data_IF_304571750859
#
_entry.id   IF_304571750859
#
_cell.length_a   1.000
_cell.length_b   1.000
_cell.length_c   1.000
_cell.angle_alpha   90.00
_cell.angle_beta   90.00
_cell.angle_gamma   90.00
#
_symmetry.space_group_name_H-M   'P 1'
#
loop_
_entity.id
_entity.type
_entity.pdbx_description
1 polymer ?
#
# COMPACT_ATOMS: atom_id res chain seq x y z
N UNK A 1 -2.68 -20.57 -1.37
CA UNK A 1 -2.15 -19.98 -0.18
C UNK A 1 -1.41 -19.08 -0.53
N UNK A 2 -1.65 -17.65 0.05
CA UNK A 2 -0.69 -16.65 -0.64
C UNK A 2 0.70 -16.77 0.57
N UNK A 3 1.65 -17.07 -0.29
CA UNK A 3 2.73 -17.14 0.83
C UNK A 3 2.90 -15.89 1.21
N UNK A 4 2.88 -15.31 2.71
CA UNK A 4 2.85 -14.36 3.55
C UNK A 4 4.24 -14.16 3.50
N UNK A 5 4.59 -13.04 3.77
CA UNK A 5 5.84 -12.67 4.97
C UNK A 5 5.58 -12.97 6.51
N UNK A 6 5.86 -13.73 7.25
CA UNK A 6 5.03 -13.77 8.99
C UNK A 6 5.75 -12.25 9.57
N UNK A 7 6.69 -11.48 9.26
CA UNK A 7 7.14 -9.86 9.44
C UNK A 7 5.32 -9.31 9.63
N UNK A 8 4.61 -9.63 8.88
CA UNK A 8 3.51 -8.75 8.89
C UNK A 8 2.38 -9.47 9.72
N UNK A 9 2.53 -10.68 10.31
CA UNK A 9 1.36 -10.97 11.48
C UNK A 9 1.18 -10.14 12.79
N UNK A 10 1.92 -9.28 12.96
CA UNK A 10 1.92 -8.70 13.85
C UNK A 10 0.52 -7.52 13.60
N UNK A 11 0.56 -7.05 12.93
CA UNK A 11 -0.39 -6.57 11.72
C UNK A 11 -1.62 -6.82 11.14
N UNK A 12 -2.09 -7.80 11.46
CA UNK A 12 -3.12 -8.80 11.75
C UNK A 12 -4.44 -8.67 12.30
N UNK A 13 -4.24 -8.38 13.49
CA UNK A 13 -4.86 -8.47 14.89
C UNK A 13 -4.89 -7.10 15.44
N UNK A 14 -6.04 -6.78 15.96
CA UNK A 14 -6.67 -5.69 16.61
C UNK A 14 -6.40 -4.34 15.55
N UNK A 15 -6.00 -4.45 14.85
CA UNK A 15 -5.54 -3.31 13.56
C UNK A 15 -6.65 -2.99 12.84
N UNK A 16 -6.80 -1.36 12.52
CA UNK A 16 -7.36 -1.17 11.40
C UNK A 16 -6.62 -0.98 10.32
N UNK A 17 -6.96 -1.90 8.78
CA UNK A 17 -5.91 -1.35 7.70
C UNK A 17 -6.51 -0.14 7.05
N UNK A 18 -6.24 0.31 6.10
CA UNK A 18 -6.06 1.52 5.21
C UNK A 18 -5.91 0.71 4.17
N UNK A 19 -6.36 1.18 2.32
CA UNK A 19 -5.28 0.96 1.50
C UNK A 19 -6.17 1.68 0.23
N UNK A 20 -5.40 1.67 -1.01
CA UNK A 20 -6.15 2.70 -2.15
C UNK A 20 -6.37 1.30 -3.13
N UNK A 21 -7.40 2.02 -4.26
CA UNK A 21 -7.75 1.44 -5.19
C UNK A 21 -6.70 1.03 -6.19
N UNK A 22 -5.41 2.02 -5.91
CA UNK A 22 -4.13 1.29 -6.72
C UNK A 22 -3.53 0.36 -6.21
N UNK A 23 -3.29 -0.15 -4.61
CA UNK A 23 -3.10 -1.46 -3.95
C UNK A 23 -4.26 -2.43 -4.37
N UNK A 24 -4.86 -2.33 -4.74
CA UNK A 24 -5.74 -3.37 -4.64
C UNK A 24 -6.00 -3.68 -6.44
N UNK A 25 -5.86 -2.57 -7.22
CA UNK A 25 -5.19 -2.62 -8.88
C UNK A 25 -4.11 -3.34 -8.69
N UNK A 26 -2.77 -3.70 -8.17
CA UNK A 26 -1.77 -4.13 -7.95
C UNK A 26 -2.26 -5.47 -7.19
N UNK A 27 -2.94 -5.52 -6.15
CA UNK A 27 -2.85 -6.97 -5.98
C UNK A 27 -3.61 -7.71 -6.36
N UNK A 28 -4.63 -7.55 -7.60
CA UNK A 28 -5.69 -8.25 -8.21
C UNK A 28 -4.78 -8.40 -9.21
N UNK A 29 -3.80 -8.04 -10.45
CA UNK A 29 -3.20 -7.88 -11.31
C UNK A 29 -2.25 -9.40 -10.96
N UNK A 30 -1.68 -9.21 -9.61
CA UNK A 30 -0.67 -10.06 -9.00
C UNK A 30 -1.55 -11.55 -8.73
N UNK A 31 -2.45 -11.54 -8.37
CA UNK A 31 -3.49 -12.68 -7.82
C UNK A 31 -4.02 -13.42 -9.31
N UNK A 32 -4.21 -12.54 -10.50
CA UNK A 32 -4.56 -13.33 -11.73
C UNK A 32 -3.07 -14.35 -12.28
N UNK A 33 -2.08 -13.91 -11.75
CA UNK A 33 -0.69 -14.98 -11.95
C UNK A 33 -1.18 -16.18 -11.24
N UNK A 34 -1.38 -16.23 -10.17
CA UNK A 34 -1.43 -17.38 -9.12
C UNK A 34 -2.82 -17.98 -8.84
N UNK A 35 -3.79 -17.59 -9.01
CA UNK A 35 -4.99 -17.81 -8.57
C UNK A 35 -6.19 -17.51 -10.07
N UNK A 36 -7.08 -18.52 -10.18
CA UNK A 36 -8.27 -17.80 -11.13
C UNK A 36 -9.13 -16.77 -10.81
N UNK A 37 -10.08 -16.07 -12.16
CA UNK A 37 -10.11 -14.62 -11.73
C UNK A 37 -11.07 -14.45 -10.46
N UNK A 38 -12.26 -16.00 -9.86
CA UNK A 38 -13.18 -15.92 -9.31
C UNK A 38 -12.44 -15.98 -8.30
N UNK A 39 -11.63 -16.54 -7.54
CA UNK A 39 -10.76 -16.44 -6.19
C UNK A 39 -9.82 -14.76 -6.60
N UNK A 40 -9.33 -14.30 -6.81
CA UNK A 40 -8.89 -12.97 -7.27
C UNK A 40 -10.21 -12.04 -7.17
N UNK A 41 -11.30 -12.21 -7.51
CA UNK A 41 -12.20 -11.04 -7.30
C UNK A 41 -12.52 -11.36 -6.02
N UNK A 42 -12.41 -12.31 -5.19
CA UNK A 42 -12.94 -12.90 -4.17
C UNK A 42 -11.98 -12.19 -2.63
N UNK A 43 -11.02 -11.87 -3.47
CA UNK A 43 -9.70 -11.05 -2.48
C UNK A 43 -9.54 -9.21 -2.41
N UNK A 44 -10.37 -9.11 -3.94
CA UNK A 44 -10.53 -7.80 -3.98
C UNK A 44 -11.75 -7.18 -3.44
N UNK A 45 -12.42 -8.00 -3.83
CA UNK A 45 -14.04 -7.73 -2.79
C UNK A 45 -13.77 -7.84 -1.66
N UNK A 46 -13.16 -8.22 -0.76
CA UNK A 46 -12.82 -8.40 0.74
C UNK A 46 -11.94 -7.52 1.29
N UNK A 47 -11.24 -6.48 0.33
CA UNK A 47 -10.38 -5.60 0.79
C UNK A 47 -11.20 -4.14 0.47
N UNK A 48 -12.29 -4.12 -0.28
CA UNK A 48 -12.61 -3.03 -0.85
C UNK A 48 -12.87 -2.07 0.18
N UNK A 49 -13.60 -2.52 1.00
CA UNK A 49 -13.96 -2.04 2.16
C UNK A 49 -13.27 -0.97 3.43
N UNK A 50 -12.17 -1.33 3.04
CA UNK A 50 -10.73 -0.41 3.50
C UNK A 50 -10.31 0.56 2.37
N UNK A 51 -10.79 0.28 1.39
CA UNK A 51 -10.33 1.89 0.49
C UNK A 51 -10.53 3.41 0.64
N UNK A 52 -9.55 4.27 0.88
CA UNK A 52 -9.73 5.70 1.41
C UNK A 52 -9.34 6.32 0.08
N UNK A 53 -10.89 7.04 -0.01
CA UNK A 53 -10.54 7.54 -1.30
C UNK A 53 -9.11 8.52 -1.72
N UNK A 54 -8.74 8.70 -3.04
CA UNK A 54 -7.45 9.68 -3.41
C UNK A 54 -7.83 11.10 -4.06
N UNK A 55 -7.66 11.53 -3.15
CA UNK A 55 -7.85 13.29 -3.65
C UNK A 55 -6.99 13.76 -4.69
N UNK A 56 -7.19 15.12 -5.20
CA UNK A 56 -6.27 15.86 -6.02
C UNK A 56 -5.45 16.23 -5.05
N UNK A 57 -5.71 16.87 -3.87
CA UNK A 57 -4.22 17.48 -3.13
C UNK A 57 -3.55 15.90 -3.03
N UNK A 58 -4.01 15.17 -2.70
CA UNK A 58 -2.89 13.78 -2.22
C UNK A 58 -1.95 13.43 -3.47
N UNK A 59 -3.08 14.04 -4.73
CA UNK A 59 -1.77 13.25 -5.92
C UNK A 59 -0.91 14.56 -6.25
N UNK A 60 -1.15 15.50 -5.80
CA UNK A 60 -0.27 16.52 -6.38
C UNK A 60 1.14 16.88 -5.30
N UNK A 61 0.33 16.09 -3.87
CA UNK A 61 1.70 16.49 -2.74
C UNK A 61 2.35 14.70 -3.03
N UNK A 62 1.94 13.56 -3.29
CA UNK A 62 2.48 12.59 -3.69
C UNK A 62 3.72 12.85 -4.72
N UNK A 63 2.94 13.69 -5.94
CA UNK A 63 3.94 13.79 -7.23
C UNK A 63 5.30 14.78 -6.96
N UNK A 64 4.67 15.95 -5.74
CA UNK A 64 5.96 16.21 -5.21
C UNK A 64 7.11 15.87 -4.45
N UNK A 65 6.42 14.85 -3.63
CA UNK A 65 7.31 14.10 -3.11
C UNK A 65 8.26 12.94 -4.10
N UNK A 66 7.42 12.29 -4.68
CA UNK A 66 8.34 11.53 -6.03
C UNK A 66 9.60 11.83 -6.55
N UNK A 67 9.20 13.63 -7.03
CA UNK A 67 9.91 14.40 -7.70
C UNK A 67 11.15 14.69 -6.64
N UNK A 68 11.31 15.05 -5.14
CA UNK A 68 12.27 15.26 -4.31
C UNK A 68 12.85 13.77 -4.27
N UNK A 69 12.05 13.10 -4.21
CA UNK A 69 12.84 11.39 -4.35
C UNK A 69 13.46 10.64 -4.99
N UNK A 70 13.17 11.16 -6.72
CA UNK A 70 13.55 10.91 -7.53
C UNK A 70 14.75 9.60 -7.92
N UNK A 71 15.72 9.80 -7.28
CA UNK A 71 16.60 9.08 -7.15
C UNK A 71 16.43 7.51 -6.40
N UNK A 72 15.08 7.47 -5.87
CA UNK A 72 14.94 6.10 -4.65
C UNK A 72 14.05 5.28 -5.49
N UNK A 73 13.62 5.96 -7.04
CA UNK A 73 12.66 5.44 -7.83
C UNK A 73 11.57 4.41 -7.26
N UNK A 74 10.67 5.46 -6.38
CA UNK A 74 9.57 5.44 -5.81
C UNK A 74 8.35 5.10 -6.68
N UNK A 75 7.92 4.07 -6.89
CA UNK A 75 6.53 3.66 -7.74
C UNK A 75 5.35 4.95 -7.07
N UNK A 76 4.79 4.96 -8.26
CA UNK A 76 3.25 6.14 -8.16
C UNK A 76 2.22 5.53 -6.45
N UNK A 77 2.27 4.65 -6.52
CA UNK A 77 1.42 3.47 -5.87
C UNK A 77 2.01 3.67 -4.41
N UNK A 78 3.07 3.66 -3.88
CA UNK A 78 3.75 3.85 -3.05
C UNK A 78 3.68 5.61 -2.52
N UNK A 79 4.16 6.39 -3.09
CA UNK A 79 4.12 7.56 -3.24
C UNK A 79 2.93 8.05 -2.40
N UNK A 80 1.64 7.19 -3.23
CA UNK A 80 0.15 8.07 -3.12
C UNK A 80 -0.12 7.50 -1.62
N UNK A 81 -0.03 6.47 -1.26
CA UNK A 81 0.18 5.69 -0.22
C UNK A 81 0.86 5.82 1.34
N UNK A 82 2.40 6.18 0.90
CA UNK A 82 2.62 7.10 2.20
C UNK A 82 2.58 8.40 2.25
N UNK A 83 1.87 9.09 0.66
CA UNK A 83 1.38 10.33 1.30
C UNK A 83 -0.34 10.65 2.44
N UNK A 84 -0.87 9.46 1.89
CA UNK A 84 -2.37 9.26 2.52
C UNK A 84 -1.60 8.85 4.17
N UNK A 85 -1.31 7.50 4.04
CA UNK A 85 -0.73 7.59 5.72
C UNK A 85 -0.12 8.66 6.60
N UNK A 86 0.64 9.14 6.00
CA UNK A 86 1.09 10.69 6.84
C UNK A 86 0.22 11.52 6.91
N UNK A 87 -1.15 12.04 5.92
CA UNK A 87 -1.96 12.45 6.17
C UNK A 87 -3.19 11.86 7.18
N UNK A 88 -3.19 10.77 7.32
CA UNK A 88 -4.16 10.46 8.20
C UNK A 88 -3.21 10.14 9.61
N UNK A 89 -1.84 10.05 9.64
CA UNK A 89 -1.69 10.15 11.12
C UNK A 89 -1.16 8.64 11.76
N UNK A 90 -0.99 7.92 10.37
CA UNK A 90 -0.91 6.38 10.26
C UNK A 90 0.17 6.16 10.37
N UNK A 91 0.86 4.58 10.43
CA UNK A 91 2.12 4.50 10.02
C UNK A 91 1.81 3.68 8.69
N UNK A 92 2.94 4.29 7.86
CA UNK A 92 3.15 3.37 6.38
C UNK A 92 3.68 2.32 6.59
N UNK A 93 2.72 1.04 6.59
CA UNK A 93 3.33 -0.49 6.64
C UNK A 93 3.86 -0.67 5.33
N UNK A 94 5.43 -1.42 4.95
CA UNK A 94 6.11 -1.48 3.87
C UNK A 94 6.84 -2.47 3.91
N UNK A 95 7.33 -3.47 2.96
CA UNK A 95 8.49 -4.14 3.15
C UNK A 95 9.48 -3.43 2.18
N UNK A 96 9.54 -2.27 1.45
CA UNK A 96 10.31 -1.48 0.55
C UNK A 96 11.60 -0.74 1.41
N UNK A 97 12.77 -1.12 1.38
CA UNK A 97 14.18 -0.62 1.74
C UNK A 97 14.13 0.68 2.06
N UNK A 98 13.61 1.30 0.12
CA UNK A 98 13.94 2.79 0.17
C UNK A 98 12.68 3.83 1.39
N UNK A 99 11.94 3.00 1.76
CA UNK A 99 11.03 3.64 3.11
C UNK A 99 11.84 3.19 4.45
N UNK A 100 12.39 2.46 4.34
CA UNK A 100 12.79 1.96 5.85
C UNK A 100 13.66 2.98 6.62
N UNK A 101 13.80 4.15 6.32
CA UNK A 101 14.43 5.44 7.60
C UNK A 101 13.33 6.89 7.16
N UNK A 102 12.17 6.46 6.68
CA UNK A 102 11.62 7.61 5.85
C UNK A 102 10.95 7.78 7.27
N UNK A 103 10.26 9.15 7.94
CA UNK A 103 9.53 9.04 9.08
C UNK A 103 8.33 8.59 8.72
N UNK A 104 6.83 8.29 9.83
CA UNK A 104 5.53 7.59 10.13
C UNK A 104 6.42 6.16 9.20
N UNK A 105 7.10 5.55 8.90
CA UNK A 105 7.12 4.33 8.32
C UNK A 105 7.23 3.21 9.40
N UNK A 106 6.52 1.77 9.06
CA UNK A 106 6.64 1.09 9.63
C UNK A 106 7.46 -0.37 8.63
N UNK A 107 8.63 -0.30 8.92
CA UNK A 107 9.53 -1.54 7.79
C UNK A 107 9.22 -2.88 8.64
N UNK A 108 8.72 -3.81 7.38
CA UNK A 108 8.88 -5.06 7.85
C UNK A 108 9.74 -5.69 6.93
N UNK A 109 10.74 -6.40 7.45
CA UNK A 109 11.78 -6.98 7.07
C UNK A 109 11.33 -8.71 6.20
#
# INVERSE_FOLDING_TARGET
MIVGNQGYLPFTKDVKIVTTQLNLMELYYQLLAIYNKSDAMDFFKRYEEFIVPISNEIIIEAMDFRKQHYKQNLSYVDCIGYTIAKKMNIPFLTGDKQFEEMANVKFVK
#
